data_IF_604288569103
#
_entry.id   IF_604288569103
#
_cell.length_a   1.000
_cell.length_b   1.000
_cell.length_c   1.000
_cell.angle_alpha   90.00
_cell.angle_beta   90.00
_cell.angle_gamma   90.00
#
_symmetry.space_group_name_H-M   'P 1'
#
loop_
_entity.id
_entity.type
_entity.pdbx_description
1 polymer ?
#
# COMPACT_ATOMS: atom_id res chain seq x y z
N UNK A 1 -9.90 3.58 -9.11
CA UNK A 1 -9.46 2.24 -9.54
C UNK A 1 -10.91 1.92 -10.22
N UNK A 2 -10.58 1.32 -11.45
CA UNK A 2 -11.77 0.51 -12.20
C UNK A 2 -11.13 -0.84 -12.13
N UNK A 3 -12.12 -1.53 -12.25
CA UNK A 3 -12.28 -3.31 -12.53
C UNK A 3 -10.97 -3.43 -12.90
N UNK A 4 -11.59 -3.27 -14.52
CA UNK A 4 -10.02 -3.07 -15.62
C UNK A 4 -8.70 -3.41 -15.20
N UNK A 5 -8.96 -2.68 -14.28
CA UNK A 5 -6.87 -2.03 -13.55
C UNK A 5 -6.29 -3.40 -12.92
N UNK A 6 -7.24 -4.19 -12.80
CA UNK A 6 -6.77 -5.31 -11.64
C UNK A 6 -6.66 -6.35 -12.72
N UNK A 7 -5.26 -7.16 -12.98
CA UNK A 7 -4.55 -7.88 -13.66
C UNK A 7 -4.09 -9.33 -12.88
N UNK A 8 -5.24 -9.97 -12.47
CA UNK A 8 -5.22 -11.44 -12.39
C UNK A 8 -3.90 -12.64 -12.53
N UNK A 9 -3.69 -11.75 -13.68
CA UNK A 9 -2.55 -13.15 -14.25
C UNK A 9 -1.04 -12.55 -13.80
N UNK A 10 -0.94 -11.31 -13.83
CA UNK A 10 0.38 -10.63 -13.73
C UNK A 10 0.91 -10.45 -11.97
N UNK A 11 -0.72 -11.01 -11.43
CA UNK A 11 -0.92 -9.75 -9.94
C UNK A 11 -0.50 -8.91 -9.69
N UNK A 12 -1.28 -7.73 -10.53
CA UNK A 12 -1.01 -6.39 -10.73
C UNK A 12 -2.21 -5.39 -11.09
N UNK A 13 -2.11 -4.45 -10.38
CA UNK A 13 -2.73 -3.33 -10.09
C UNK A 13 -2.32 -2.00 -11.06
N UNK A 14 -3.29 -1.37 -11.94
CA UNK A 14 -2.85 -0.17 -12.72
C UNK A 14 -3.13 1.30 -12.07
N UNK A 15 -2.53 1.85 -11.58
CA UNK A 15 -2.82 3.08 -10.84
C UNK A 15 -2.27 4.39 -11.30
N UNK A 16 -3.28 5.64 -11.53
CA UNK A 16 -2.64 6.68 -11.94
C UNK A 16 -2.11 7.37 -10.94
N UNK A 17 -1.24 7.87 -10.64
CA UNK A 17 -0.97 8.93 -9.68
C UNK A 17 -1.49 10.52 -10.41
N UNK A 18 -1.18 11.51 -8.94
CA UNK A 18 -1.01 12.92 -9.37
C UNK A 18 -0.08 12.83 -10.61
N UNK A 19 -0.99 14.03 -11.50
CA UNK A 19 -0.02 14.16 -12.39
C UNK A 19 -0.16 13.34 -13.60
N UNK A 20 -0.95 12.54 -13.91
CA UNK A 20 -1.61 11.46 -14.93
C UNK A 20 -0.74 10.11 -14.75
N UNK A 21 0.69 10.17 -14.27
CA UNK A 21 1.81 9.19 -14.11
C UNK A 21 1.28 7.78 -13.80
N UNK A 22 1.12 6.87 -15.08
CA UNK A 22 0.70 5.54 -14.61
C UNK A 22 1.62 4.29 -13.94
N UNK A 23 1.72 3.80 -13.06
CA UNK A 23 2.45 2.53 -12.19
C UNK A 23 1.80 1.16 -12.46
N UNK A 24 2.11 -0.02 -12.39
CA UNK A 24 1.79 -1.31 -11.72
C UNK A 24 2.50 -1.61 -10.61
N UNK A 25 1.06 -1.36 -9.53
CA UNK A 25 1.54 -1.55 -7.99
C UNK A 25 1.49 -3.66 -8.11
N UNK A 26 2.09 -4.29 -7.53
CA UNK A 26 1.81 -5.78 -7.47
C UNK A 26 1.23 -6.20 -5.71
N UNK A 27 0.67 -6.95 -6.21
CA UNK A 27 0.15 -7.37 -4.58
C UNK A 27 0.30 -9.32 -4.70
N UNK A 28 0.28 -9.86 -3.30
CA UNK A 28 0.56 -11.17 -3.47
C UNK A 28 -0.36 -11.76 -3.05
N UNK A 29 -0.68 -12.85 -2.44
CA UNK A 29 -1.31 -14.05 -2.24
C UNK A 29 -2.19 -13.33 -1.58
N UNK A 30 -2.21 -13.15 -0.30
CA UNK A 30 -3.03 -12.44 0.63
C UNK A 30 -4.40 -11.48 -0.14
N UNK A 31 -3.96 -10.64 -0.61
CA UNK A 31 -4.37 -9.37 -1.23
C UNK A 31 -4.89 -9.87 -2.53
N UNK A 32 -4.20 -11.18 -3.27
CA UNK A 32 -5.32 -11.47 -4.25
C UNK A 32 -6.64 -12.79 -4.05
N UNK A 33 -6.69 -13.23 -2.89
CA UNK A 33 -7.52 -13.90 -2.36
C UNK A 33 -8.52 -13.15 -1.94
N UNK A 34 -8.38 -11.70 -1.07
CA UNK A 34 -9.59 -10.59 -0.87
C UNK A 34 -10.12 -9.87 -1.36
N UNK A 35 -9.23 -10.05 -3.07
CA UNK A 35 -10.03 -8.84 -4.29
C UNK A 35 -10.60 -10.19 -4.91
N UNK A 36 -10.20 -11.39 -4.95
CA UNK A 36 -11.35 -12.69 -5.57
C UNK A 36 -12.52 -12.44 -4.77
N UNK A 37 -12.61 -12.81 -3.57
CA UNK A 37 -13.64 -12.81 -2.48
C UNK A 37 -14.43 -11.46 -2.42
N UNK A 38 -13.70 -10.43 -2.84
CA UNK A 38 -14.59 -9.08 -3.02
C UNK A 38 -15.26 -8.90 -4.46
N UNK A 39 -14.45 -9.49 -5.71
CA UNK A 39 -15.41 -9.59 -6.86
C UNK A 39 -16.12 -10.42 -6.88
N UNK A 40 -16.64 -11.16 -6.26
CA UNK A 40 -17.67 -12.38 -6.21
C UNK A 40 -19.08 -11.73 -5.33
N UNK A 41 -18.31 -11.06 -4.32
CA UNK A 41 -19.90 -9.75 -4.10
C UNK A 41 -20.41 -9.08 -4.54
N UNK A 42 -18.77 -8.24 -5.07
CA UNK A 42 -19.37 -7.18 -6.26
C UNK A 42 -20.28 -7.53 -7.69
N UNK A 43 -20.21 -8.65 -8.36
CA UNK A 43 -20.92 -9.47 -9.05
C UNK A 43 -22.33 -9.58 -8.93
N UNK A 44 -22.78 -9.27 -7.73
CA UNK A 44 -24.02 -9.28 -6.93
C UNK A 44 -24.56 -8.11 -6.74
N UNK A 45 -24.33 -7.07 -7.22
CA UNK A 45 -24.09 -5.24 -6.78
C UNK A 45 -24.64 -4.92 -8.11
N UNK A 46 -25.63 -4.56 -8.18
CA UNK A 46 -26.11 -3.18 -9.03
C UNK A 46 -25.82 -1.98 -8.96
N UNK A 47 -24.97 -1.48 -9.73
CA UNK A 47 -24.22 -0.62 -9.77
C UNK A 47 -25.27 0.63 -10.35
N UNK A 48 -25.20 1.73 -9.80
CA UNK A 48 -25.64 3.14 -9.87
C UNK A 48 -25.58 3.48 -11.42
N UNK A 49 -26.01 3.85 -11.96
CA UNK A 49 -25.61 4.19 -13.63
C UNK A 49 -24.59 5.21 -13.79
N UNK A 50 -23.31 4.59 -14.67
CA UNK A 50 -22.28 5.55 -14.62
C UNK A 50 -21.25 5.24 -13.77
N UNK A 51 -21.32 4.23 -12.52
CA UNK A 51 -20.32 3.84 -11.60
C UNK A 51 -20.30 2.03 -12.32
N UNK A 52 -20.48 1.52 -13.35
CA UNK A 52 -20.44 0.13 -13.52
C UNK A 52 -18.86 -0.22 -13.12
N UNK A 53 -17.81 0.40 -14.08
CA UNK A 53 -16.29 0.53 -14.14
C UNK A 53 -15.74 0.67 -12.42
N UNK A 54 -16.08 1.09 -11.35
CA UNK A 54 -15.61 1.52 -10.12
C UNK A 54 -15.17 0.01 -9.43
N UNK A 55 -14.13 -0.64 -9.61
CA UNK A 55 -13.86 -1.42 -8.65
C UNK A 55 -14.60 -1.21 -7.22
N UNK A 56 -14.06 -0.53 -6.40
CA UNK A 56 -14.89 -0.16 -5.18
C UNK A 56 -16.37 0.42 -5.48
N UNK A 57 -17.54 -0.52 -4.53
CA UNK A 57 -18.42 0.40 -4.63
C UNK A 57 -18.53 0.37 -3.27
N UNK A 58 -19.40 1.75 -2.75
CA UNK A 58 -19.81 2.25 -1.27
C UNK A 58 -21.02 1.80 -1.22
N UNK A 59 -21.45 1.93 0.13
CA UNK A 59 -22.92 1.14 0.14
C UNK A 59 -24.07 1.73 -0.50
N UNK A 60 -23.87 3.03 -1.26
CA UNK A 60 -24.71 3.49 -1.88
C UNK A 60 -24.83 3.14 -3.51
N UNK A 61 -23.83 1.75 -3.86
CA UNK A 61 -23.60 1.32 -4.99
C UNK A 61 -22.91 2.42 -5.89
N UNK A 62 -22.43 3.44 -5.70
CA UNK A 62 -21.25 4.23 -6.12
C UNK A 62 -19.71 4.00 -6.11
N UNK A 63 -19.22 4.56 -6.95
CA UNK A 63 -17.66 4.41 -7.00
C UNK A 63 -17.37 5.02 -5.31
N UNK A 64 -16.54 4.32 -4.58
CA UNK A 64 -16.01 4.70 -3.52
C UNK A 64 -15.30 5.82 -3.13
N UNK A 65 -15.14 7.06 -2.54
CA UNK A 65 -14.63 7.77 -2.29
C UNK A 65 -13.44 8.48 -0.87
N UNK A 66 -12.79 8.93 -1.46
CA UNK A 66 -11.43 9.01 -0.25
C UNK A 66 -12.06 9.11 0.76
N UNK A 67 -13.19 9.65 1.65
CA UNK A 67 -13.61 10.08 2.78
C UNK A 67 -14.04 8.69 3.88
N UNK A 68 -14.95 8.23 2.48
CA UNK A 68 -15.33 6.60 2.81
C UNK A 68 -13.95 5.59 2.94
N UNK A 69 -13.09 5.64 2.66
CA UNK A 69 -12.02 4.78 2.63
C UNK A 69 -11.13 5.24 4.27
N UNK A 70 -10.98 6.31 3.97
CA UNK A 70 -10.38 7.07 5.40
C UNK A 70 -11.37 6.40 6.36
N UNK A 71 -12.93 6.66 6.99
CA UNK A 71 -13.80 6.08 7.55
C UNK A 71 -14.00 4.24 7.64
N UNK A 72 -13.21 3.60 6.51
CA UNK A 72 -13.30 2.28 6.91
C UNK A 72 -11.97 1.98 7.13
N UNK A 73 -10.75 2.62 7.02
CA UNK A 73 -9.74 2.29 7.84
C UNK A 73 -9.56 2.09 9.44
N UNK A 74 -10.34 3.41 9.47
CA UNK A 74 -10.42 3.80 10.70
C UNK A 74 -11.45 2.90 12.13
N UNK A 75 -12.63 2.67 10.97
CA UNK A 75 -13.54 1.78 11.47
C UNK A 75 -12.78 0.21 12.03
N UNK A 76 -11.97 -0.34 11.15
CA UNK A 76 -11.12 -1.63 11.30
C UNK A 76 -10.48 -1.51 12.07
N UNK A 77 -9.31 -0.47 11.98
CA UNK A 77 -8.39 -0.66 13.39
C UNK A 77 -8.39 -0.06 14.58
N UNK A 78 -9.88 0.57 14.74
CA UNK A 78 -10.06 0.49 15.81
C UNK A 78 -10.56 -0.66 16.88
N UNK A 79 -10.83 -1.92 16.14
CA UNK A 79 -10.75 -2.76 16.64
C UNK A 79 -9.55 -3.46 17.17
N UNK A 80 -8.87 -2.99 16.68
CA UNK A 80 -7.25 -3.65 17.24
C UNK A 80 -6.49 -2.73 18.16
N UNK A 81 -7.01 -1.63 17.75
CA UNK A 81 -6.33 -0.34 18.94
C UNK A 81 -7.46 0.50 19.47
N UNK A 82 -7.47 1.11 20.15
CA UNK A 82 -7.93 2.56 20.66
C UNK A 82 -7.07 3.33 21.24
N UNK A 83 -6.04 3.35 21.28
CA UNK A 83 -5.26 4.94 21.63
C UNK A 83 -4.18 5.25 20.07
N UNK A 84 -4.37 4.39 19.14
CA UNK A 84 -4.02 5.12 17.78
C UNK A 84 -4.86 5.67 16.51
N UNK A 85 -4.78 6.80 16.31
CA UNK A 85 -5.47 7.30 15.46
C UNK A 85 -4.83 6.10 13.85
N UNK A 86 -5.12 4.91 13.34
CA UNK A 86 -4.70 4.86 12.27
C UNK A 86 -5.39 5.41 10.66
N UNK A 87 -4.76 5.51 9.63
CA UNK A 87 -5.14 6.21 8.46
C UNK A 87 -4.48 5.47 7.47
N UNK A 88 -5.19 5.35 6.12
CA UNK A 88 -4.43 5.27 5.28
C UNK A 88 -3.10 5.84 5.15
N UNK A 89 -2.66 6.61 5.31
CA UNK A 89 -1.15 7.46 5.24
C UNK A 89 -0.38 6.71 6.27
N UNK A 90 -1.21 6.20 7.79
CA UNK A 90 -0.53 5.39 8.36
C UNK A 90 0.16 4.07 7.92
N UNK A 91 -0.66 3.74 7.52
CA UNK A 91 -0.57 2.30 6.52
C UNK A 91 0.52 2.24 5.51
N UNK A 92 0.42 3.34 4.77
CA UNK A 92 1.54 3.63 3.74
C UNK A 92 2.76 3.41 3.99
N UNK A 93 2.41 4.47 5.47
CA UNK A 93 4.23 4.81 6.18
C UNK A 93 4.78 3.10 6.60
N UNK A 94 3.70 2.70 7.19
CA UNK A 94 4.07 0.92 7.61
C UNK A 94 4.53 0.25 6.85
N UNK A 95 4.14 0.28 5.43
CA UNK A 95 4.37 -0.10 4.44
C UNK A 95 5.60 0.00 4.09
N UNK A 96 5.78 0.90 3.76
CA UNK A 96 7.50 1.35 3.00
C UNK A 96 8.06 1.09 4.41
N UNK A 97 7.77 1.13 5.77
CA UNK A 97 8.81 0.75 6.60
C UNK A 97 9.48 -0.46 6.71
N UNK A 98 8.36 -1.62 6.50
CA UNK A 98 9.09 -2.78 6.18
C UNK A 98 9.80 -2.88 5.56
N UNK A 99 8.70 -2.64 4.12
CA UNK A 99 9.97 -2.82 3.16
C UNK A 99 11.09 -2.45 3.15
N UNK A 100 11.64 -1.18 3.82
CA UNK A 100 12.75 -0.92 4.18
C UNK A 100 13.64 -1.73 4.95
N UNK A 101 13.08 -2.16 6.17
CA UNK A 101 13.87 -3.25 7.33
C UNK A 101 13.81 -4.63 6.38
N UNK A 102 13.14 -4.64 5.22
CA UNK A 102 13.53 -6.31 4.90
C UNK A 102 14.35 -6.24 3.42
N UNK A 103 14.52 -4.81 2.57
CA UNK A 103 14.84 -5.31 2.01
C UNK A 103 16.24 -4.07 1.57
N UNK A 104 16.69 -3.21 2.64
CA UNK A 104 17.44 -2.00 2.47
C UNK A 104 17.87 -1.22 1.47
N UNK A 105 16.68 -1.20 0.48
CA UNK A 105 16.62 -0.40 -0.77
C UNK A 105 16.00 0.93 -0.78
N UNK A 106 16.16 1.84 -0.44
CA UNK A 106 15.94 2.96 -0.56
C UNK A 106 15.14 3.72 -1.92
N UNK A 107 15.71 2.81 -2.97
CA UNK A 107 15.52 3.01 -4.19
C UNK A 107 14.29 2.55 -4.63
N UNK A 108 14.36 1.17 -4.17
CA UNK A 108 12.53 0.53 -4.47
C UNK A 108 11.46 0.97 -3.41
N UNK A 109 11.79 1.49 -1.88
CA UNK A 109 10.77 1.88 -1.35
C UNK A 109 10.23 3.52 -2.21
N UNK A 110 11.30 4.20 -2.39
CA UNK A 110 10.98 5.14 -3.05
C UNK A 110 9.76 4.72 -4.23
N UNK A 111 10.25 4.09 -5.13
CA UNK A 111 9.78 3.80 -6.16
C UNK A 111 8.00 2.75 -6.09
N UNK A 112 8.44 2.18 -5.13
CA UNK A 112 6.92 1.72 -4.83
C UNK A 112 5.68 2.61 -4.14
N UNK A 113 6.20 3.49 -3.52
CA UNK A 113 5.33 4.68 -2.90
C UNK A 113 5.41 5.55 -3.83
N UNK A 114 5.82 5.43 -5.01
CA UNK A 114 5.67 6.39 -5.74
C UNK A 114 6.06 8.06 -5.87
N UNK A 115 7.67 8.30 -4.99
CA UNK A 115 8.06 9.03 -4.57
C UNK A 115 8.78 9.87 -6.01
N UNK A 116 8.59 10.84 -6.48
CA UNK A 116 9.56 11.13 -7.79
C UNK A 116 11.03 11.53 -7.06
N UNK A 117 11.38 12.29 -5.50
CA UNK A 117 12.77 12.42 -5.16
C UNK A 117 13.03 11.76 -4.30
N UNK A 118 14.16 10.51 -4.12
CA UNK A 118 14.50 9.66 -3.64
C UNK A 118 14.96 10.45 -1.91
N UNK A 119 15.01 11.78 -2.28
CA UNK A 119 15.84 12.37 -0.59
C UNK A 119 14.53 12.77 0.40
N UNK A 120 13.24 12.30 -0.41
CA UNK A 120 12.26 12.46 0.86
C UNK A 120 11.78 11.45 1.47
N UNK A 121 12.36 10.32 0.76
CA UNK A 121 12.48 8.86 1.02
C UNK A 121 13.74 8.83 2.14
N UNK A 122 14.27 9.12 1.89
CA UNK A 122 15.67 8.85 2.31
C UNK A 122 15.92 9.76 4.28
N UNK A 123 15.19 10.87 3.93
CA UNK A 123 15.18 11.68 5.01
C UNK A 123 14.21 11.19 6.04
N UNK A 124 12.84 10.52 5.65
CA UNK A 124 11.59 10.31 6.15
C UNK A 124 12.35 8.64 7.23
N UNK A 125 13.32 8.07 6.63
CA UNK A 125 14.09 6.62 7.29
C UNK A 125 15.47 6.81 7.59
N UNK A 126 15.85 7.95 7.96
CA UNK A 126 17.08 8.31 8.35
C UNK A 126 17.55 7.68 9.74
N UNK A 127 16.35 7.10 10.25
CA UNK A 127 16.76 6.32 11.64
C UNK A 127 17.12 5.18 11.60
N UNK A 128 16.34 4.21 10.48
CA UNK A 128 16.60 3.10 9.88
C UNK A 128 17.87 3.02 9.91
N UNK A 129 18.41 3.93 8.72
CA UNK A 129 19.72 3.69 8.34
C UNK A 129 21.19 4.00 9.56
N UNK A 130 20.88 4.75 10.95
CA UNK A 130 21.54 4.87 12.00
C UNK A 130 21.86 3.28 12.47
N UNK A 131 20.53 3.02 12.29
CA UNK A 131 20.68 1.74 13.22
C UNK A 131 21.03 0.88 12.51
N UNK A 132 21.35 0.93 10.80
CA UNK A 132 21.96 -0.35 10.48
C UNK A 132 23.06 -0.08 10.20
N UNK A 133 23.94 1.24 10.29
CA UNK A 133 25.59 1.63 10.56
C UNK A 133 25.47 1.05 11.52
N UNK A 134 25.44 1.17 12.65
CA UNK A 134 25.44 0.56 14.15
C UNK A 134 25.78 -1.07 13.58
N UNK A 135 24.55 -1.64 13.01
CA UNK A 135 24.60 -2.81 12.91
C UNK A 135 25.56 -3.82 12.33
N UNK A 136 26.32 -2.85 11.26
CA UNK A 136 27.41 -2.70 10.22
C UNK A 136 28.26 -3.44 10.89
N UNK A 137 28.78 -2.40 12.43
CA UNK A 137 30.20 -2.31 12.96
C UNK A 137 30.02 -3.56 13.32
N UNK A 138 29.25 -4.39 14.01
CA UNK A 138 29.21 -5.84 14.26
C UNK A 138 28.88 -7.14 13.17
N UNK A 139 28.55 -6.99 12.29
CA UNK A 139 28.34 -7.66 10.95
C UNK A 139 29.67 -8.23 10.70
N UNK A 140 31.07 -7.79 10.68
CA UNK A 140 32.08 -8.19 9.57
C UNK A 140 32.98 -8.64 10.97
N UNK A 141 33.57 -9.53 11.17
CA UNK A 141 34.38 -10.09 11.81
C UNK A 141 35.99 -9.71 11.56
N UNK A 142 36.84 -9.04 12.19
CA UNK A 142 38.18 -9.26 11.40
C UNK A 142 38.90 -9.58 12.20
N UNK A 143 38.59 -10.78 13.33
CA UNK A 143 39.32 -11.87 14.03
C UNK A 143 38.27 -13.11 13.64
N UNK A 144 38.88 -14.39 13.35
CA UNK A 144 38.49 -15.37 13.90
C UNK A 144 38.99 -16.23 15.30
N UNK A 145 38.31 -16.17 16.41
CA UNK A 145 38.71 -16.87 17.01
C UNK A 145 37.96 -18.40 17.87
#
# INVERSE_FOLDING_TARGET
>A
LDVEDVDFKNNGIKVVRKGGNEMIVYFGSEVEKALRDYLEVRANIEPVTGHEHALFYSSQRKRINVKTVENLVKKYASKITTTKKITPHKLRSTYGTTLYQETGDIYLVADVLGHKDVNTTKKHYAAIDDARRRKAASAVKLREE
#
